data_IF_278817004406
#
_entry.id   IF_278817004406
#
_cell.length_a   1.000
_cell.length_b   1.000
_cell.length_c   1.000
_cell.angle_alpha   90.00
_cell.angle_beta   90.00
_cell.angle_gamma   90.00
#
_symmetry.space_group_name_H-M   'P 1'
#
loop_
_entity.id
_entity.type
_entity.pdbx_description
1 polymer ?
#
# COMPACT_ATOMS: atom_id res chain seq x y z
N UNK A 1 -15.62 -14.40 16.85
CA UNK A 1 -15.39 -13.62 15.24
C UNK A 1 -15.09 -12.06 15.22
N UNK A 2 -13.72 -11.73 14.97
CA UNK A 2 -13.64 -10.26 14.87
C UNK A 2 -14.07 -9.54 13.00
N UNK A 3 -14.41 -8.98 12.89
CA UNK A 3 -14.57 -8.27 12.17
C UNK A 3 -14.00 -7.04 11.86
N UNK A 4 -12.49 -6.39 11.02
CA UNK A 4 -12.57 -5.37 10.75
C UNK A 4 -13.24 -4.32 9.73
N UNK A 5 -13.91 -3.41 9.52
CA UNK A 5 -14.54 -2.98 8.83
C UNK A 5 -13.39 -1.75 8.14
N UNK A 6 -13.27 -1.83 6.66
CA UNK A 6 -12.38 -1.35 5.95
C UNK A 6 -12.94 0.05 5.37
N UNK A 7 -12.30 0.96 5.42
CA UNK A 7 -12.68 2.78 5.20
C UNK A 7 -11.71 3.16 4.34
N UNK A 8 -12.38 3.85 3.13
CA UNK A 8 -11.60 5.06 2.18
C UNK A 8 -11.69 6.28 2.74
N UNK A 9 -10.99 6.82 2.71
CA UNK A 9 -10.72 8.24 3.31
C UNK A 9 -10.59 9.05 2.27
N UNK A 10 -9.27 8.84 1.16
CA UNK A 10 -9.07 9.70 0.12
C UNK A 10 -9.10 8.37 -1.00
N UNK A 11 -9.92 8.91 -2.01
CA UNK A 11 -10.13 7.89 -3.36
C UNK A 11 -9.22 7.96 -4.25
N UNK A 12 -8.62 8.99 -4.39
CA UNK A 12 -7.70 9.65 -5.36
C UNK A 12 -6.29 8.57 -4.54
N UNK A 13 -6.02 8.85 -3.63
CA UNK A 13 -4.45 9.08 -2.90
C UNK A 13 -4.87 6.86 -2.93
N UNK A 14 -6.10 6.16 -2.48
CA UNK A 14 -6.24 5.14 -2.97
C UNK A 14 -5.81 4.27 -4.22
N UNK A 15 -6.09 4.85 -5.38
CA UNK A 15 -6.30 4.63 -6.96
C UNK A 15 -4.56 4.65 -7.06
N UNK A 16 -3.96 5.67 -6.79
CA UNK A 16 -2.80 6.02 -6.99
C UNK A 16 -1.62 4.78 -6.51
N UNK A 17 -2.15 4.15 -5.10
CA UNK A 17 -1.09 3.42 -4.49
C UNK A 17 -1.68 2.41 -4.99
N UNK A 18 -2.65 1.86 -5.33
CA UNK A 18 -2.91 0.45 -5.94
C UNK A 18 -2.60 0.15 -7.50
N UNK A 19 -2.30 1.33 -7.82
CA UNK A 19 -1.84 1.64 -9.22
C UNK A 19 -0.61 1.13 -9.34
N UNK A 20 0.36 1.85 -8.42
CA UNK A 20 1.61 1.15 -7.94
C UNK A 20 2.03 0.06 -7.73
N UNK A 21 1.39 -0.42 -6.68
CA UNK A 21 1.12 -1.81 -6.01
C UNK A 21 0.75 -3.27 -6.90
N UNK A 22 -0.23 -2.92 -7.61
CA UNK A 22 -0.76 -4.05 -8.49
C UNK A 22 -0.74 -3.61 -9.93
N UNK A 23 0.03 -2.96 -10.28
CA UNK A 23 0.37 -2.08 -11.57
C UNK A 23 1.26 -3.49 -12.12
N UNK A 24 1.07 -2.92 -13.74
CA UNK A 24 1.85 -4.96 -14.51
C UNK A 24 3.57 -4.07 -14.48
N UNK A 25 3.73 -2.84 -14.18
CA UNK A 25 5.20 -2.63 -14.02
C UNK A 25 6.03 -2.78 -13.05
N UNK A 26 7.01 -3.79 -12.91
CA UNK A 26 7.68 -4.14 -11.79
C UNK A 26 8.49 -3.04 -11.14
N UNK A 27 9.18 -1.86 -11.96
CA UNK A 27 10.08 -1.38 -11.44
C UNK A 27 9.57 -0.19 -10.30
N UNK A 28 8.54 0.60 -10.82
CA UNK A 28 7.85 1.37 -9.65
C UNK A 28 7.38 0.88 -8.47
N UNK A 29 6.90 -0.37 -8.45
CA UNK A 29 6.24 -0.92 -7.58
C UNK A 29 7.90 -1.70 -6.36
N UNK A 30 8.99 -1.67 -7.52
CA UNK A 30 10.13 -2.44 -6.58
C UNK A 30 10.90 -1.02 -5.66
N UNK A 31 10.91 0.38 -6.91
CA UNK A 31 11.07 1.66 -6.00
C UNK A 31 10.28 1.87 -4.52
N UNK A 32 9.19 2.08 -4.69
CA UNK A 32 8.26 1.98 -3.84
C UNK A 32 8.30 0.67 -2.53
N UNK A 33 8.49 -0.17 -2.61
CA UNK A 33 8.81 -1.01 -1.63
C UNK A 33 9.92 -0.62 -0.95
N UNK A 34 11.31 -0.21 -1.99
CA UNK A 34 12.73 -0.13 -0.95
C UNK A 34 12.65 1.35 -0.49
N UNK A 35 11.93 2.22 -0.74
CA UNK A 35 11.74 3.87 -0.54
C UNK A 35 10.78 3.14 1.24
N UNK A 36 9.28 2.63 1.09
CA UNK A 36 9.09 2.61 2.49
C UNK A 36 9.10 1.41 3.25
N UNK A 37 9.99 0.46 2.67
CA UNK A 37 10.38 -0.84 3.71
C UNK A 37 11.10 -0.60 5.08
N UNK A 38 11.65 0.51 5.41
CA UNK A 38 12.06 0.59 6.78
C UNK A 38 11.12 1.57 7.37
N UNK A 39 10.21 2.11 7.02
CA UNK A 39 9.07 3.11 7.45
C UNK A 39 8.13 1.80 8.30
N UNK A 40 8.01 0.35 7.46
CA UNK A 40 7.14 -0.59 8.74
C UNK A 40 8.18 -1.04 9.77
N UNK A 41 8.46 -0.66 10.79
CA UNK A 41 8.45 -1.68 11.73
C UNK A 41 7.81 -2.56 12.44
N UNK A 42 6.40 -1.99 12.43
CA UNK A 42 5.11 -2.86 13.00
C UNK A 42 4.17 -3.16 12.20
N UNK A 43 4.36 -3.94 10.62
CA UNK A 43 3.27 -4.16 10.05
C UNK A 43 1.88 -5.03 10.79
N UNK A 44 2.54 -5.74 11.95
CA UNK A 44 1.56 -6.55 12.63
C UNK A 44 0.82 -6.31 14.47
N UNK A 45 1.50 -5.46 14.41
CA UNK A 45 1.40 -5.32 16.50
C UNK A 45 0.06 -3.86 16.43
#
# INVERSE_FOLDING_TARGET
RVMKKITIEDAILADQLFSILMGEDVEPRKQYIIEHAHEVINLDV
#
